data_IF_487758005744
#
_entry.id   IF_487758005744
#
_cell.length_a   1.000
_cell.length_b   1.000
_cell.length_c   1.000
_cell.angle_alpha   90.00
_cell.angle_beta   90.00
_cell.angle_gamma   90.00
#
_symmetry.space_group_name_H-M   'P 1'
#
loop_
_entity.id
_entity.type
_entity.pdbx_description
1 polymer ?
#
# COMPACT_ATOMS: atom_id res chain seq x y z
N UNK A 1 27.19 -8.23 -60.03
CA UNK A 1 26.89 -8.45 -59.35
C UNK A 1 26.71 -8.98 -58.25
N UNK A 2 25.78 -8.59 -57.29
CA UNK A 2 24.90 -9.33 -56.21
C UNK A 2 25.37 -9.34 -55.00
N UNK A 3 25.55 -8.63 -53.77
CA UNK A 3 24.17 -8.41 -53.10
C UNK A 3 23.84 -9.33 -52.47
N UNK A 4 24.26 -9.48 -50.95
CA UNK A 4 23.11 -10.34 -50.10
C UNK A 4 24.12 -10.01 -48.75
N UNK A 5 23.74 -9.29 -47.79
CA UNK A 5 22.56 -9.47 -46.66
C UNK A 5 22.63 -10.16 -45.73
N UNK A 6 22.40 -9.48 -44.36
CA UNK A 6 22.09 -9.88 -43.09
C UNK A 6 22.28 -11.14 -42.66
N UNK A 7 22.55 -11.25 -41.03
CA UNK A 7 21.65 -11.54 -40.22
C UNK A 7 22.10 -10.91 -38.65
N UNK A 8 21.14 -9.94 -38.32
CA UNK A 8 20.90 -9.55 -36.51
C UNK A 8 20.43 -10.36 -36.18
N UNK A 9 21.08 -11.28 -34.71
CA UNK A 9 20.34 -12.09 -33.71
C UNK A 9 19.09 -10.88 -33.66
N UNK A 10 17.81 -11.43 -33.59
CA UNK A 10 16.91 -10.52 -32.71
C UNK A 10 16.76 -11.03 -31.70
N UNK A 11 16.67 -10.27 -30.76
CA UNK A 11 16.44 -10.99 -28.65
C UNK A 11 15.11 -10.74 -29.15
N UNK A 12 14.31 -11.34 -28.58
CA UNK A 12 12.66 -11.46 -28.50
C UNK A 12 12.24 -9.69 -27.25
N UNK A 13 11.66 -9.49 -28.01
CA UNK A 13 10.95 -7.94 -27.02
C UNK A 13 10.11 -8.48 -26.18
N UNK A 14 10.82 -7.70 -24.85
CA UNK A 14 10.46 -7.72 -23.48
C UNK A 14 8.70 -7.21 -23.80
N UNK A 15 8.06 -8.57 -23.64
CA UNK A 15 6.36 -8.34 -23.52
C UNK A 15 6.29 -6.78 -23.13
N UNK A 16 5.67 -5.88 -23.84
CA UNK A 16 5.03 -4.46 -23.49
C UNK A 16 3.84 -5.09 -22.73
N UNK A 17 3.88 -4.56 -20.95
CA UNK A 17 2.63 -4.87 -20.10
C UNK A 17 1.75 -3.87 -21.45
N UNK A 18 -0.09 -4.67 -21.23
CA UNK A 18 -0.67 -3.99 -21.84
C UNK A 18 -1.62 -3.11 -20.84
N UNK A 19 -1.14 -1.42 -21.48
CA UNK A 19 -1.60 -0.42 -20.52
C UNK A 19 -3.33 -0.43 -21.23
N UNK A 20 -4.44 0.07 -20.35
CA UNK A 20 -4.77 0.93 -20.50
C UNK A 20 -6.14 0.78 -21.35
N UNK A 21 -7.23 0.24 -19.90
CA UNK A 21 -8.34 0.89 -20.21
C UNK A 21 -8.45 1.81 -18.54
N UNK A 22 -8.89 2.83 -18.87
CA UNK A 22 -9.11 3.48 -17.23
C UNK A 22 -10.61 3.40 -16.90
N UNK A 23 -10.15 2.03 -15.58
CA UNK A 23 -10.86 1.40 -15.25
C UNK A 23 -10.99 2.86 -13.92
N UNK A 24 -12.43 2.82 -13.31
CA UNK A 24 -12.07 4.29 -11.92
C UNK A 24 -10.90 3.37 -10.85
N UNK A 25 -10.04 3.97 -10.41
CA UNK A 25 -8.67 3.45 -9.58
C UNK A 25 -10.02 2.98 -8.25
N UNK A 26 -9.60 1.58 -8.28
CA UNK A 26 -10.89 0.54 -7.55
C UNK A 26 -9.83 0.62 -6.08
N UNK A 27 -10.91 1.29 -5.19
CA UNK A 27 -10.34 1.40 -3.63
C UNK A 27 -11.10 0.35 -2.93
N UNK A 28 -10.02 0.10 -2.38
CA UNK A 28 -10.36 -0.81 -1.31
C UNK A 28 -10.21 -0.75 0.14
N UNK A 29 -11.12 -0.47 0.99
CA UNK A 29 -10.80 0.00 2.55
C UNK A 29 -10.71 -1.59 3.39
N UNK A 30 -9.06 -1.28 3.95
CA UNK A 30 -8.69 -2.76 4.51
C UNK A 30 -8.97 -2.23 6.40
N UNK A 31 -8.89 -3.12 7.04
CA UNK A 31 -8.65 -3.00 8.20
C UNK A 31 -7.60 -3.72 8.68
N UNK A 32 -6.48 -3.25 9.54
CA UNK A 32 -5.81 -4.23 10.33
C UNK A 32 -5.68 -4.30 11.65
N UNK A 33 -5.83 -5.25 12.71
CA UNK A 33 -6.26 -5.85 13.88
C UNK A 33 -4.62 -6.09 14.72
N UNK A 34 -4.21 -5.70 15.63
CA UNK A 34 -3.40 -5.88 16.33
C UNK A 34 -2.86 -7.69 16.48
N UNK A 35 -1.99 -8.41 15.85
CA UNK A 35 -1.89 -10.15 15.93
C UNK A 35 -1.82 -10.05 17.32
N UNK A 36 -2.11 -11.33 17.84
CA UNK A 36 -1.46 -11.96 19.31
C UNK A 36 0.24 -11.50 19.53
N UNK A 37 0.57 -10.91 20.53
CA UNK A 37 1.96 -10.78 21.52
C UNK A 37 1.92 -10.77 22.37
N UNK A 38 3.04 -10.68 23.01
CA UNK A 38 3.64 -11.00 24.64
C UNK A 38 2.42 -9.89 25.38
N UNK A 39 2.27 -8.55 24.75
CA UNK A 39 1.61 -7.32 25.75
C UNK A 39 -0.21 -8.30 25.08
N UNK A 40 -0.45 -8.41 24.51
CA UNK A 40 -1.91 -9.14 23.50
C UNK A 40 -1.86 -10.03 23.56
N UNK A 41 -2.00 -11.64 24.40
CA UNK A 41 -1.86 -12.87 23.84
C UNK A 41 -3.18 -13.00 22.75
N UNK A 42 -4.63 -12.62 23.35
CA UNK A 42 -5.42 -12.89 22.18
C UNK A 42 -5.31 -11.83 20.85
N UNK A 43 -4.31 -11.01 20.55
CA UNK A 43 -4.36 -9.68 20.13
C UNK A 43 -5.37 -8.48 20.31
N UNK A 44 -5.65 -7.51 19.72
CA UNK A 44 -6.21 -6.82 19.65
C UNK A 44 -7.73 -6.36 18.67
N UNK A 45 -8.67 -6.18 18.60
CA UNK A 45 -9.71 -5.89 17.72
C UNK A 45 -9.75 -3.99 18.26
N UNK A 46 -9.16 -3.47 19.31
CA UNK A 46 -8.99 -2.25 19.61
C UNK A 46 -7.87 -1.57 19.50
N UNK A 47 -6.88 -1.76 19.13
CA UNK A 47 -5.70 -1.61 18.22
C UNK A 47 -5.59 -2.17 16.87
N UNK A 48 -5.45 -1.01 16.04
CA UNK A 48 -5.34 -1.33 14.13
C UNK A 48 -5.11 -0.09 13.29
N UNK A 49 -5.34 -0.43 12.17
CA UNK A 49 -5.14 0.99 11.17
C UNK A 49 -6.29 0.01 10.38
N UNK A 50 -6.88 1.43 9.79
CA UNK A 50 -7.48 1.38 8.54
C UNK A 50 -7.44 2.29 7.32
N UNK A 51 -7.33 1.91 6.58
CA UNK A 51 -6.82 2.68 5.45
C UNK A 51 -7.64 2.24 4.49
N UNK A 52 -7.28 3.36 3.17
CA UNK A 52 -8.06 2.92 1.75
C UNK A 52 -7.11 3.02 0.62
N UNK A 53 -7.03 2.12 -0.12
CA UNK A 53 -6.06 2.19 -0.89
C UNK A 53 -6.02 1.02 -2.08
N UNK A 54 -6.09 1.20 -3.30
CA UNK A 54 -6.54 0.39 -4.70
C UNK A 54 -5.21 -1.29 -4.15
N UNK A 55 -6.01 -2.10 -4.65
CA UNK A 55 -5.43 -3.26 -4.21
C UNK A 55 -5.54 -3.83 -6.16
N UNK A 56 -4.22 -4.71 -6.48
CA UNK A 56 -4.33 -5.16 -7.31
C UNK A 56 -4.84 -6.45 -7.36
N UNK A 57 -5.04 -7.56 -8.46
CA UNK A 57 -5.58 -8.85 -8.65
C UNK A 57 -5.05 -9.78 -7.54
N UNK A 58 -3.55 -9.55 -7.16
CA UNK A 58 -2.84 -10.48 -6.20
C UNK A 58 -3.41 -9.75 -4.64
N UNK A 59 -4.15 -8.90 -4.51
CA UNK A 59 -4.45 -8.27 -3.12
C UNK A 59 -3.05 -7.51 -2.61
N UNK A 60 -2.10 -6.82 -3.34
CA UNK A 60 -0.94 -6.11 -3.24
C UNK A 60 -1.68 -4.15 -3.68
N UNK A 61 -0.82 -3.82 -2.99
CA UNK A 61 -0.77 -1.96 -2.99
C UNK A 61 -0.68 -2.16 -5.14
N UNK A 62 -1.77 -1.19 -5.54
CA UNK A 62 -0.91 -1.28 -6.64
C UNK A 62 -0.17 0.45 -7.00
N UNK A 63 0.85 0.76 -6.98
CA UNK A 63 1.79 1.50 -6.84
C UNK A 63 1.25 2.45 -8.24
N UNK A 64 0.95 2.36 -9.35
CA UNK A 64 0.40 3.35 -10.66
C UNK A 64 -1.35 3.45 -10.12
N UNK A 65 -1.77 2.91 -9.51
CA UNK A 65 -3.36 3.22 -9.64
C UNK A 65 -3.41 4.34 -8.08
N UNK A 66 -2.34 3.94 -7.43
CA UNK A 66 -2.14 4.78 -6.09
C UNK A 66 -1.49 6.37 -6.48
N UNK A 67 -0.87 6.31 -7.46
CA UNK A 67 -0.63 7.96 -8.03
C UNK A 67 -1.41 8.46 -8.16
N UNK A 68 -2.37 7.71 -9.10
CA UNK A 68 -3.58 8.12 -9.39
C UNK A 68 -4.83 9.25 -8.72
N UNK A 69 -5.07 8.22 -7.58
CA UNK A 69 -5.42 8.43 -6.18
C UNK A 69 -5.58 8.62 -4.91
N UNK A 70 -3.95 9.18 -5.37
CA UNK A 70 -3.44 9.73 -3.65
C UNK A 70 -3.95 10.14 -2.49
N UNK A 71 -5.00 11.52 -2.78
CA UNK A 71 -5.54 12.13 -2.55
C UNK A 71 -6.85 11.34 -1.34
N UNK A 72 -7.21 10.31 -2.34
CA UNK A 72 -8.07 9.08 -1.51
C UNK A 72 -7.92 8.69 -0.64
N UNK A 73 -6.54 8.10 -0.92
CA UNK A 73 -5.96 7.25 0.18
C UNK A 73 -5.56 7.65 1.36
N UNK A 74 -6.47 7.81 2.54
CA UNK A 74 -6.56 7.69 3.72
C UNK A 74 -6.35 7.11 4.58
N UNK A 75 -5.33 7.29 5.77
CA UNK A 75 -5.32 6.21 6.55
C UNK A 75 -5.80 6.86 8.49
N UNK A 76 -6.40 5.61 8.56
CA UNK A 76 -7.10 5.79 10.43
C UNK A 76 -6.13 5.09 11.93
N UNK A 77 -5.10 5.36 12.38
CA UNK A 77 -4.32 4.75 13.50
C UNK A 77 -5.50 4.38 14.14
N UNK A 78 -6.10 3.77 15.01
CA UNK A 78 -7.27 3.16 15.85
C UNK A 78 -6.46 2.73 17.22
N UNK A 79 -6.41 3.01 18.44
CA UNK A 79 -6.39 2.59 19.62
C UNK A 79 -7.52 2.72 20.75
N UNK A 80 -7.57 1.64 21.58
CA UNK A 80 -8.99 2.05 22.63
C UNK A 80 -7.81 2.55 23.76
N UNK A 81 -8.31 4.16 24.24
CA UNK A 81 -8.17 4.56 24.96
C UNK A 81 -7.47 6.13 24.78
N UNK A 82 -7.01 6.06 23.40
CA UNK A 82 -6.58 7.45 22.62
C UNK A 82 -6.83 7.97 21.47
N UNK A 83 -6.93 9.05 21.06
CA UNK A 83 -7.50 9.73 19.86
C UNK A 83 -6.98 8.79 18.81
N UNK A 84 -7.90 8.94 17.57
CA UNK A 84 -7.80 8.52 16.45
C UNK A 84 -6.64 9.10 15.98
N UNK A 85 -5.83 8.76 14.89
CA UNK A 85 -4.71 9.32 14.19
C UNK A 85 -5.27 9.75 13.04
N UNK A 86 -5.07 10.63 12.32
CA UNK A 86 -5.31 10.48 10.48
C UNK A 86 -4.22 10.82 9.96
N UNK A 87 -3.75 10.20 8.57
CA UNK A 87 -3.10 10.23 7.73
C UNK A 87 -3.24 9.39 6.24
N UNK A 88 -2.27 9.94 5.79
CA UNK A 88 -2.09 9.59 4.25
C UNK A 88 -0.47 8.14 3.84
N UNK A 89 -1.77 7.88 2.86
CA UNK A 89 -0.36 6.42 2.24
C UNK A 89 0.11 7.04 1.30
N UNK A 90 1.49 6.85 1.98
CA UNK A 90 2.96 7.54 0.98
C UNK A 90 3.77 6.59 0.39
N UNK A 91 3.74 6.42 -1.32
CA UNK A 91 4.90 5.49 -1.51
C UNK A 91 6.35 6.04 -2.17
N UNK A 92 7.10 5.84 -1.52
CA UNK A 92 8.51 6.26 -2.08
C UNK A 92 9.42 5.19 -2.70
N UNK A 93 10.01 5.92 -3.19
CA UNK A 93 11.13 4.87 -3.71
C UNK A 93 12.58 4.73 -3.28
N UNK A 94 13.15 3.20 -2.87
CA UNK A 94 14.36 3.36 -2.35
C UNK A 94 13.53 2.11 -1.33
N UNK A 95 14.99 1.97 -0.32
CA UNK A 95 14.33 1.04 0.71
C UNK A 95 14.59 -0.62 0.62
N UNK A 96 14.79 -1.47 1.54
CA UNK A 96 15.06 -3.22 1.42
C UNK A 96 13.56 -3.73 0.57
N UNK A 97 14.46 -4.31 -1.05
CA UNK A 97 13.06 -4.37 -1.70
C UNK A 97 12.35 -3.18 -2.86
N UNK A 98 13.92 -1.86 -2.70
CA UNK A 98 13.23 -1.06 -3.80
C UNK A 98 12.25 -0.21 -3.33
N UNK A 99 11.31 -0.34 -2.89
CA UNK A 99 10.24 0.29 -2.57
C UNK A 99 10.10 0.35 -0.96
N UNK A 100 9.47 1.62 -0.43
CA UNK A 100 8.69 1.54 0.47
C UNK A 100 7.39 2.42 0.63
N UNK A 101 6.39 1.67 1.89
CA UNK A 101 5.30 2.32 1.77
C UNK A 101 5.17 3.05 3.42
N UNK A 102 4.50 4.48 3.65
CA UNK A 102 4.92 5.00 4.92
C UNK A 102 2.81 5.90 5.04
N UNK A 103 2.85 5.88 5.74
CA UNK A 103 1.55 6.90 6.94
C UNK A 103 2.05 8.04 7.15
N UNK A 104 1.52 8.56 6.49
CA UNK A 104 2.01 10.27 6.92
C UNK A 104 0.86 10.83 7.54
N UNK A 105 1.44 11.12 8.95
CA UNK A 105 0.50 12.03 9.67
C UNK A 105 0.16 12.97 9.52
N UNK A 106 1.29 14.33 8.83
CA UNK A 106 1.51 15.60 9.31
C UNK A 106 1.07 16.35 7.69
N UNK A 107 0.00 16.91 7.73
CA UNK A 107 -0.04 17.42 6.25
C UNK A 107 0.83 19.38 6.52
N UNK A 108 1.58 19.29 7.36
CA UNK A 108 2.56 20.38 7.10
C UNK A 108 3.98 20.64 7.68
N UNK A 109 4.49 19.36 7.82
CA UNK A 109 5.98 19.12 7.99
C UNK A 109 5.96 18.19 7.07
N UNK A 110 7.31 17.92 6.11
CA UNK A 110 8.44 16.77 5.68
C UNK A 110 8.92 16.02 6.66
N UNK A 111 8.60 16.55 8.07
CA UNK A 111 9.52 16.00 9.11
C UNK A 111 9.43 14.47 9.15
N UNK A 112 10.18 13.70 8.38
CA UNK A 112 9.41 12.20 8.25
C UNK A 112 9.56 11.42 9.49
N UNK A 113 8.69 11.15 10.27
CA UNK A 113 8.56 11.00 11.92
C UNK A 113 8.12 9.27 11.41
N UNK A 114 7.76 8.58 10.76
CA UNK A 114 7.75 7.56 10.89
C UNK A 114 8.31 6.49 9.74
N UNK A 115 8.93 6.15 10.24
CA UNK A 115 9.87 4.74 9.50
C UNK A 115 9.24 4.02 8.65
N UNK A 116 9.78 3.09 7.74
CA UNK A 116 8.92 2.45 6.65
C UNK A 116 8.38 1.61 6.56
N UNK A 117 7.18 1.18 6.43
CA UNK A 117 6.23 -0.29 6.40
C UNK A 117 6.63 -1.03 5.48
N UNK A 118 6.40 -2.38 5.16
CA UNK A 118 6.76 -3.30 4.35
C UNK A 118 5.67 -3.63 3.82
N UNK A 119 4.29 -2.87 4.00
CA UNK A 119 3.31 -3.04 3.74
C UNK A 119 3.06 -3.07 2.07
N UNK A 120 4.10 -3.33 0.77
CA UNK A 120 4.54 -3.41 -0.32
C UNK A 120 4.65 -4.78 -0.43
N UNK A 121 5.03 -5.76 -0.01
CA UNK A 121 5.50 -6.70 0.28
C UNK A 121 3.83 -7.94 0.21
N UNK A 122 3.30 -7.62 1.74
CA UNK A 122 2.18 -8.00 1.49
C UNK A 122 0.85 -7.70 0.85
N UNK A 123 0.13 -9.00 0.71
CA UNK A 123 -0.82 -9.03 0.08
C UNK A 123 -1.73 -8.84 1.45
N UNK A 124 -2.66 -7.66 1.11
CA UNK A 124 -3.98 -7.45 1.86
C UNK A 124 -4.94 -8.71 1.92
N UNK A 125 -4.88 -9.77 2.05
CA UNK A 125 -5.90 -11.23 1.89
C UNK A 125 -6.78 -11.16 3.85
N UNK A 126 -8.03 -11.23 3.71
CA UNK A 126 -8.37 -11.67 4.86
C UNK A 126 -7.64 -12.60 5.64
N UNK A 127 -7.06 -12.51 6.72
CA UNK A 127 -6.49 -13.72 7.92
C UNK A 127 -5.03 -13.51 7.81
N UNK A 128 -4.58 -12.50 6.47
CA UNK A 128 -2.68 -12.55 6.13
C UNK A 128 -2.26 -11.29 7.33
N UNK A 129 -0.91 -11.48 7.37
CA UNK A 129 -0.41 -10.75 8.51
C UNK A 129 0.65 -9.89 7.77
N UNK A 130 0.82 -8.84 8.56
CA UNK A 130 1.70 -7.23 7.94
C UNK A 130 2.07 -6.73 9.03
N UNK A 131 3.52 -6.61 8.86
CA UNK A 131 4.45 -6.07 9.88
C UNK A 131 4.34 -4.54 10.12
N UNK A 132 4.14 -3.93 10.83
CA UNK A 132 4.24 -2.27 10.54
C UNK A 132 5.00 -1.79 12.10
N UNK A 133 5.81 -1.45 12.04
CA UNK A 133 6.85 -0.19 12.10
C UNK A 133 6.40 1.51 12.79
N UNK A 134 5.69 1.30 14.00
CA UNK A 134 5.36 2.68 14.54
C UNK A 134 6.56 3.88 15.06
N UNK A 135 5.53 4.91 14.25
CA UNK A 135 6.85 5.95 14.90
C UNK A 135 7.78 6.31 15.95
N UNK A 136 6.90 6.11 16.92
CA UNK A 136 7.81 5.96 18.62
C UNK A 136 7.82 4.50 19.28
N UNK A 137 8.52 3.01 18.33
CA UNK A 137 8.41 2.35 18.77
C UNK A 137 10.07 1.88 17.67
N UNK A 138 11.18 1.43 18.41
CA UNK A 138 11.95 0.59 17.80
C UNK A 138 11.00 -0.52 17.19
N UNK A 139 10.60 -1.04 17.35
CA UNK A 139 9.55 -2.48 16.85
C UNK A 139 8.93 -2.71 16.13
N UNK A 140 8.78 -3.56 15.58
CA UNK A 140 8.05 -3.86 14.26
C UNK A 140 6.50 -4.82 15.07
N UNK A 141 5.05 -4.23 15.26
CA UNK A 141 4.04 -5.17 15.86
C UNK A 141 3.52 -5.72 14.15
N UNK A 142 3.14 -7.27 14.21
CA UNK A 142 2.22 -7.76 13.64
C UNK A 142 0.80 -6.99 13.49
N UNK A 143 -0.02 -7.22 12.43
CA UNK A 143 -1.08 -7.06 12.35
C UNK A 143 -1.37 -7.88 11.59
N UNK A 144 -3.15 -8.43 11.65
CA UNK A 144 -4.12 -8.93 11.02
C UNK A 144 -4.75 -8.34 9.97
N UNK A 145 -4.56 -8.98 8.99
CA UNK A 145 -5.44 -8.24 7.86
C UNK A 145 -7.26 -8.76 8.81
N UNK A 146 -7.80 -8.17 8.84
CA UNK A 146 -9.00 -7.90 9.90
C UNK A 146 -10.12 -8.13 8.73
N UNK A 147 -10.16 -7.18 7.65
CA UNK A 147 -11.10 -6.90 6.83
C UNK A 147 -10.66 -6.77 5.45
N UNK A 148 -11.21 -6.87 3.98
CA UNK A 148 -11.17 -6.48 2.91
C UNK A 148 -12.48 -5.61 2.66
N UNK A 149 -12.52 -4.47 2.46
CA UNK A 149 -13.75 -3.99 1.74
C UNK A 149 -14.35 -3.95 0.40
N UNK A 150 -15.32 -4.38 0.18
CA UNK A 150 -16.05 -4.70 -1.48
C UNK A 150 -15.06 -3.09 -2.50
N UNK A 151 -14.07 -3.63 -3.75
CA UNK A 151 -13.89 -2.80 -4.35
C UNK A 151 -14.94 -1.51 -5.10
N UNK A 152 -14.87 -0.32 -4.11
CA UNK A 152 -15.58 0.96 -4.21
C UNK A 152 -14.76 1.98 -5.63
N UNK A 153 -15.98 2.42 -6.15
CA UNK A 153 -15.16 3.39 -7.40
C UNK A 153 -14.53 4.81 -6.65
N UNK A 154 -13.17 4.41 -6.75
CA UNK A 154 -12.64 6.25 -6.58
C UNK A 154 -13.42 7.08 -8.07
N UNK A 155 -14.01 7.77 -7.07
CA UNK A 155 -14.64 8.97 -7.91
C UNK A 155 -13.75 9.71 -8.40
N UNK A 156 -14.33 9.90 -9.82
CA UNK A 156 -13.53 10.93 -10.48
C UNK A 156 -12.57 11.90 -9.89
N UNK A 157 -11.58 12.35 -9.81
CA UNK A 157 -10.83 13.49 -9.48
C UNK A 157 -10.88 14.26 -10.55
N UNK A 158 -11.99 15.16 -9.93
CA UNK A 158 -12.32 16.67 -10.84
C UNK A 158 -11.10 17.25 -11.66
N UNK A 159 -11.42 17.06 -12.68
CA UNK A 159 -9.88 18.08 -13.46
C UNK A 159 -10.87 19.23 -13.67
N UNK A 160 -10.29 20.40 -12.80
CA UNK A 160 -10.42 21.83 -13.28
C UNK A 160 -9.55 22.45 -13.95
#
# INVERSE_FOLDING_TARGET
MSHATHERVASPRREESPGKVGSPATLHRVTLTLARCPAHPDGSAGRGYEFVAPLGPDGRLDVPLWREARDLCRVRRFWTGEPDRHGRLVHRAGGEGGATWLIDYEDWTDEDDEPGYRLGTHAFVLGEYVSIRDAGDEAYHTFMVAHVGEPMPGGPACRG
#
